data_IF_146685962621
#
_entry.id   IF_146685962621
#
_cell.length_a   1.000
_cell.length_b   1.000
_cell.length_c   1.000
_cell.angle_alpha   90.00
_cell.angle_beta   90.00
_cell.angle_gamma   90.00
#
_symmetry.space_group_name_H-M   'P 1'
#
loop_
_entity.id
_entity.type
_entity.pdbx_description
1 polymer ?
#
# COMPACT_ATOMS: atom_id res chain seq x y z
N UNK A 1 9.02 12.43 -15.46
CA UNK A 1 8.96 11.03 -15.26
C UNK A 1 10.20 10.56 -14.42
N UNK A 2 9.41 10.38 -12.74
CA UNK A 2 10.85 10.04 -11.67
C UNK A 2 10.27 8.20 -11.77
N UNK A 3 11.55 7.50 -12.23
CA UNK A 3 11.39 6.40 -11.98
C UNK A 3 11.95 6.04 -10.73
N UNK A 4 10.88 5.13 -10.09
CA UNK A 4 11.33 3.95 -8.70
C UNK A 4 12.43 3.35 -9.48
N UNK A 5 13.46 3.44 -8.75
CA UNK A 5 14.84 2.91 -8.63
C UNK A 5 14.83 1.88 -7.19
N UNK A 6 13.90 0.93 -7.73
CA UNK A 6 14.06 -0.69 -6.69
C UNK A 6 15.34 -1.27 -7.16
N UNK A 7 16.13 -1.25 -5.32
CA UNK A 7 17.20 -1.47 -5.12
C UNK A 7 16.67 -2.89 -4.21
N UNK A 8 16.52 -4.05 -4.59
CA UNK A 8 16.61 -5.06 -3.88
C UNK A 8 17.90 -5.54 -3.23
N UNK A 9 18.21 -5.08 -1.74
CA UNK A 9 19.67 -5.30 -1.41
C UNK A 9 19.01 -6.65 -0.72
N UNK A 10 19.86 -7.87 -0.71
CA UNK A 10 19.91 -9.21 -0.54
C UNK A 10 20.99 -9.71 0.39
N UNK A 11 21.40 -9.20 1.41
CA UNK A 11 22.38 -9.21 2.15
C UNK A 11 22.40 -10.66 3.11
N UNK A 12 22.80 -11.59 2.56
CA UNK A 12 23.37 -12.29 3.92
C UNK A 12 23.70 -13.71 2.87
N UNK A 13 24.90 -14.14 3.97
CA UNK A 13 26.11 -15.22 3.51
C UNK A 13 26.93 -14.66 2.54
N UNK A 14 27.99 -14.04 3.14
CA UNK A 14 30.04 -14.29 2.82
C UNK A 14 29.49 -14.19 1.51
N UNK A 15 29.47 -13.57 0.33
CA UNK A 15 29.81 -13.18 -0.91
C UNK A 15 29.68 -11.33 -0.47
N UNK A 16 30.47 -10.95 -1.42
CA UNK A 16 30.63 -9.45 -1.57
C UNK A 16 28.94 -9.48 -2.13
N UNK A 17 27.74 -8.41 -1.23
CA UNK A 17 26.60 -8.40 -2.14
C UNK A 17 26.18 -7.26 -3.05
N UNK A 18 26.13 -7.86 -4.36
CA UNK A 18 25.76 -6.93 -5.46
C UNK A 18 24.54 -6.81 -5.36
N UNK A 19 23.83 -5.53 -5.80
CA UNK A 19 22.57 -5.08 -5.76
C UNK A 19 22.54 -5.01 -7.28
N UNK A 20 22.21 -6.57 -8.24
CA UNK A 20 22.04 -6.57 -9.68
C UNK A 20 20.96 -5.58 -9.60
N UNK A 21 21.08 -4.84 -10.26
CA UNK A 21 20.23 -3.85 -11.51
C UNK A 21 19.79 -4.96 -12.48
N UNK A 22 18.19 -5.04 -12.11
CA UNK A 22 17.64 -6.44 -13.15
C UNK A 22 16.88 -5.32 -14.55
N UNK A 23 17.14 -4.11 -14.23
CA UNK A 23 16.55 -3.83 -15.35
C UNK A 23 16.01 -2.01 -14.65
N UNK A 24 15.71 -0.99 -15.45
CA UNK A 24 15.15 0.38 -15.58
C UNK A 24 13.54 0.70 -16.52
N UNK A 25 13.67 1.58 -16.80
CA UNK A 25 12.68 1.76 -18.39
C UNK A 25 12.50 1.13 -19.17
N UNK A 26 13.34 0.00 -19.13
CA UNK A 26 13.86 -0.41 -20.67
C UNK A 26 12.92 -1.79 -20.76
N UNK A 27 12.88 -1.90 -19.17
CA UNK A 27 12.22 -3.57 -18.86
C UNK A 27 13.24 -4.55 -18.42
N UNK A 28 12.89 -5.51 -17.54
CA UNK A 28 13.51 -6.29 -16.99
C UNK A 28 14.86 -7.06 -18.10
N UNK A 29 15.87 -6.82 -17.36
CA UNK A 29 17.09 -7.26 -18.09
C UNK A 29 17.44 -9.08 -17.49
N UNK A 30 16.68 -10.19 -18.80
CA UNK A 30 16.60 -11.14 -18.21
C UNK A 30 18.28 -11.93 -18.01
N UNK A 31 19.39 -11.42 -18.94
CA UNK A 31 20.59 -11.77 -19.14
C UNK A 31 21.01 -12.07 -17.30
N UNK A 32 20.97 -10.33 -16.93
CA UNK A 32 21.45 -9.92 -15.44
C UNK A 32 20.41 -11.13 -14.37
N UNK A 33 19.32 -11.18 -14.60
CA UNK A 33 18.23 -12.06 -13.86
C UNK A 33 18.63 -13.32 -13.83
N UNK A 34 19.17 -14.11 -14.86
CA UNK A 34 19.75 -15.37 -15.02
C UNK A 34 21.14 -15.60 -13.99
N UNK A 35 22.00 -14.22 -14.45
CA UNK A 35 23.69 -14.35 -14.00
C UNK A 35 23.44 -14.36 -12.74
N UNK A 36 22.60 -13.95 -11.79
CA UNK A 36 21.87 -13.43 -10.39
C UNK A 36 22.27 -14.53 -9.80
N UNK A 37 21.89 -15.67 -10.10
CA UNK A 37 21.48 -17.17 -9.89
C UNK A 37 20.03 -17.26 -9.04
N UNK A 38 19.01 -16.52 -9.02
CA UNK A 38 18.18 -16.39 -8.39
C UNK A 38 16.87 -17.13 -8.80
N UNK A 39 16.73 -17.90 -8.09
CA UNK A 39 15.66 -19.09 -8.25
C UNK A 39 13.90 -18.88 -8.30
N UNK A 40 14.03 -17.65 -7.68
CA UNK A 40 12.49 -17.17 -7.59
C UNK A 40 12.36 -15.39 -7.88
N UNK A 41 12.00 -15.12 -8.73
CA UNK A 41 11.51 -13.26 -9.16
C UNK A 41 10.17 -13.18 -8.76
N UNK A 42 10.27 -12.22 -7.34
CA UNK A 42 8.86 -11.54 -7.19
C UNK A 42 8.49 -10.04 -7.70
N UNK A 43 7.38 -10.17 -8.27
CA UNK A 43 6.81 -8.98 -9.08
C UNK A 43 5.29 -8.69 -8.78
N UNK A 44 5.01 -7.26 -8.96
CA UNK A 44 3.84 -6.83 -9.11
C UNK A 44 3.12 -6.92 -10.67
N UNK A 45 1.88 -7.77 -10.70
CA UNK A 45 1.81 -8.00 -11.69
C UNK A 45 0.34 -7.07 -12.49
N UNK A 46 1.55 -5.64 -12.79
CA UNK A 46 0.66 -4.50 -13.52
C UNK A 46 1.62 -4.36 -15.04
N UNK A 47 0.64 -4.49 -15.68
CA UNK A 47 0.46 -5.03 -17.14
C UNK A 47 1.26 -6.17 -17.99
N UNK A 48 1.32 -7.16 -16.96
CA UNK A 48 2.14 -8.45 -16.87
C UNK A 48 3.26 -8.66 -18.18
N UNK A 49 4.47 -7.48 -17.17
CA UNK A 49 5.51 -7.33 -17.81
C UNK A 49 6.70 -8.69 -17.35
N UNK A 50 6.15 -9.66 -17.18
CA UNK A 50 6.97 -10.84 -16.34
C UNK A 50 6.16 -12.30 -17.39
N UNK A 51 4.99 -11.73 -18.48
CA UNK A 51 4.94 -12.67 -19.36
C UNK A 51 5.82 -13.77 -19.98
N UNK A 52 6.10 -15.33 -19.65
CA UNK A 52 6.86 -16.17 -20.67
C UNK A 52 8.47 -15.53 -20.03
N UNK A 53 8.68 -14.65 -18.66
CA UNK A 53 9.84 -14.50 -17.94
C UNK A 53 10.55 -15.78 -17.63
N UNK A 54 9.91 -16.79 -17.00
CA UNK A 54 10.05 -18.16 -16.15
C UNK A 54 10.40 -19.05 -17.22
N UNK A 55 9.52 -19.08 -18.46
CA UNK A 55 10.16 -19.94 -19.08
C UNK A 55 11.32 -19.56 -20.14
N UNK A 56 11.70 -18.44 -20.47
CA UNK A 56 12.81 -18.06 -21.16
C UNK A 56 14.34 -18.02 -20.07
N UNK A 57 13.91 -17.67 -18.92
CA UNK A 57 15.36 -17.91 -17.56
C UNK A 57 15.43 -18.99 -17.16
N UNK A 58 14.27 -19.71 -16.63
CA UNK A 58 13.91 -20.82 -16.21
C UNK A 58 13.90 -20.40 -14.43
N UNK A 59 13.92 -18.99 -14.14
CA UNK A 59 13.75 -18.44 -12.89
C UNK A 59 12.19 -18.43 -12.49
N UNK A 60 11.60 -19.08 -11.40
CA UNK A 60 10.51 -18.83 -10.80
C UNK A 60 9.96 -17.68 -10.76
N UNK A 61 8.61 -17.04 -11.48
CA UNK A 61 8.19 -15.77 -11.05
C UNK A 61 6.98 -15.83 -10.46
N UNK A 62 7.09 -15.12 -8.97
CA UNK A 62 5.76 -15.42 -8.11
C UNK A 62 5.31 -13.77 -8.47
N UNK A 63 3.60 -13.32 -8.37
CA UNK A 63 3.35 -12.13 -8.25
C UNK A 63 3.08 -12.00 -7.00
N UNK A 64 2.99 -10.66 -6.54
CA UNK A 64 2.59 -10.81 -5.09
C UNK A 64 2.00 -9.71 -5.64
N UNK A 65 0.39 -9.79 -4.55
CA UNK A 65 -0.75 -9.48 -4.79
C UNK A 65 -1.28 -8.57 -3.61
N UNK A 66 -0.20 -8.38 -2.24
CA UNK A 66 -0.71 -7.85 -1.42
C UNK A 66 -1.54 -5.97 -1.21
N UNK A 67 -1.19 -5.67 -2.36
CA UNK A 67 -1.53 -4.45 -2.48
C UNK A 67 -3.66 -4.21 -2.81
N UNK A 68 -4.03 -5.40 -3.24
CA UNK A 68 -5.10 -6.04 -3.21
C UNK A 68 -5.84 -6.29 -2.05
N UNK A 69 -5.09 -5.88 -1.14
CA UNK A 69 -5.83 -6.51 0.04
C UNK A 69 -6.36 -5.60 0.56
N UNK A 70 -7.64 -5.18 1.11
CA UNK A 70 -8.79 -4.66 1.45
C UNK A 70 -8.84 -4.65 3.05
N UNK A 71 -7.80 -5.73 3.76
CA UNK A 71 -7.57 -5.36 5.22
C UNK A 71 -6.28 -5.29 5.30
N UNK A 72 -5.58 -4.29 6.49
CA UNK A 72 -4.45 -4.40 6.85
C UNK A 72 -3.52 -5.54 7.71
N UNK A 73 -4.43 -6.48 7.88
CA UNK A 73 -3.51 -7.65 8.32
C UNK A 73 -3.41 -8.57 7.15
N UNK A 74 -4.22 -8.51 6.55
CA UNK A 74 -4.34 -9.58 5.18
C UNK A 74 -2.92 -9.01 4.40
N UNK A 75 -3.02 -7.44 3.91
CA UNK A 75 -1.46 -7.32 3.70
C UNK A 75 -0.42 -7.44 4.58
N UNK A 76 -0.52 -7.59 5.35
CA UNK A 76 1.02 -7.58 6.39
C UNK A 76 1.14 -9.08 6.00
N UNK A 77 0.21 -10.26 5.97
CA UNK A 77 0.83 -11.30 6.21
C UNK A 77 1.25 -12.41 5.32
N UNK A 78 1.73 -11.22 4.39
CA UNK A 78 2.47 -11.74 2.84
C UNK A 78 3.44 -11.39 3.35
N UNK A 79 4.11 -11.15 4.98
CA UNK A 79 5.62 -11.43 5.15
C UNK A 79 5.78 -13.16 5.64
N UNK A 80 4.45 -13.96 5.59
CA UNK A 80 4.32 -15.31 5.99
C UNK A 80 5.02 -16.30 4.37
N UNK A 81 4.40 -15.58 3.45
CA UNK A 81 5.01 -15.97 2.13
C UNK A 81 6.55 -15.87 1.85
N UNK A 82 7.00 -14.77 2.41
CA UNK A 82 8.61 -14.23 1.48
C UNK A 82 9.28 -15.11 3.30
N UNK A 83 8.79 -15.06 4.04
CA UNK A 83 9.29 -16.31 5.32
C UNK A 83 9.77 -17.49 4.57
N UNK A 84 8.20 -18.22 4.34
CA UNK A 84 8.27 -19.85 3.42
C UNK A 84 9.68 -19.52 2.33
N UNK A 85 9.45 -18.68 1.84
CA UNK A 85 10.92 -18.49 0.58
C UNK A 85 12.09 -18.78 0.99
N UNK A 86 12.17 -18.27 2.13
CA UNK A 86 13.78 -17.61 2.60
C UNK A 86 13.90 -18.94 3.98
N UNK A 87 12.96 -19.67 3.85
CA UNK A 87 13.59 -20.73 5.05
C UNK A 87 12.76 -20.03 6.26
N UNK A 88 12.24 -18.99 6.37
CA UNK A 88 12.58 -17.86 8.11
C UNK A 88 10.58 -18.38 8.29
N UNK A 89 10.05 -19.31 8.31
CA UNK A 89 8.92 -19.11 8.61
C UNK A 89 8.24 -19.23 9.77
N UNK A 90 9.17 -19.71 10.78
CA UNK A 90 8.87 -19.16 12.01
C UNK A 90 9.14 -17.41 12.48
N UNK A 91 9.80 -17.19 12.41
CA UNK A 91 10.20 -15.67 12.20
C UNK A 91 9.29 -15.20 11.72
N UNK A 92 8.91 -15.14 10.52
CA UNK A 92 7.94 -14.59 9.91
C UNK A 92 6.49 -14.58 10.38
N UNK A 93 6.13 -16.15 11.28
CA UNK A 93 4.97 -16.23 11.90
C UNK A 93 5.08 -15.47 13.34
N UNK A 94 6.06 -15.35 13.67
CA UNK A 94 6.37 -14.40 14.89
C UNK A 94 5.98 -12.81 14.98
N UNK A 95 6.53 -12.35 13.64
CA UNK A 95 6.68 -11.38 13.48
C UNK A 95 5.25 -10.93 12.94
N UNK A 96 4.21 -11.10 12.21
CA UNK A 96 2.91 -11.27 11.82
C UNK A 96 2.38 -11.18 13.30
N UNK A 97 2.46 -12.26 14.23
CA UNK A 97 1.82 -12.55 15.29
C UNK A 97 1.89 -11.12 16.09
N UNK A 98 3.20 -10.53 16.49
CA UNK A 98 3.61 -9.19 16.86
C UNK A 98 2.51 -8.16 16.48
N UNK A 99 2.41 -8.08 15.00
CA UNK A 99 1.79 -7.01 14.31
C UNK A 99 0.38 -6.89 14.88
N UNK A 100 -0.31 -8.32 14.18
CA UNK A 100 -1.61 -8.61 14.59
C UNK A 100 -2.10 -8.14 16.37
N UNK A 101 -0.98 -8.75 17.30
CA UNK A 101 -1.55 -8.44 18.74
C UNK A 101 -1.35 -6.47 18.69
N UNK A 102 -0.78 -5.50 18.04
CA UNK A 102 -0.86 -4.36 18.21
C UNK A 102 -2.05 -4.08 17.64
N UNK A 103 -1.86 -4.50 16.24
CA UNK A 103 -3.22 -3.98 15.53
C UNK A 103 -4.17 -4.05 16.35
N UNK A 104 -4.90 -5.16 16.97
CA UNK A 104 -6.04 -5.61 18.01
C UNK A 104 -6.05 -4.87 18.69
N UNK A 105 -4.54 -4.14 19.52
CA UNK A 105 -4.41 -3.35 20.59
C UNK A 105 -5.26 -2.19 20.39
N UNK A 106 -4.74 -1.61 19.24
CA UNK A 106 -4.69 -0.20 19.03
C UNK A 106 -6.27 0.22 18.25
N UNK A 107 -7.12 -1.05 17.95
CA UNK A 107 -8.17 -0.78 17.08
C UNK A 107 -9.40 -0.80 18.57
N UNK A 108 -8.63 -1.74 19.59
CA UNK A 108 -9.70 -1.97 20.61
C UNK A 108 -9.47 -0.43 21.14
N UNK A 109 -8.42 0.25 21.68
CA UNK A 109 -8.26 1.79 21.67
C UNK A 109 -8.55 2.62 21.30
N UNK A 110 -8.97 2.37 19.99
CA UNK A 110 -9.77 3.23 18.79
C UNK A 110 -11.56 3.37 18.98
N UNK A 111 -11.92 2.31 18.98
CA UNK A 111 -13.34 2.19 19.77
C UNK A 111 -13.57 2.42 20.64
N UNK A 112 -12.75 2.01 21.87
CA UNK A 112 -13.00 2.92 23.34
C UNK A 112 -13.21 3.89 23.09
N UNK A 113 -11.84 4.96 22.56
CA UNK A 113 -12.17 6.25 22.78
C UNK A 113 -13.67 6.71 21.47
N UNK A 114 -13.95 6.22 20.39
CA UNK A 114 -15.17 6.10 19.34
C UNK A 114 -16.34 6.60 20.47
N UNK A 115 -16.48 5.59 21.38
CA UNK A 115 -17.31 5.16 22.37
C UNK A 115 -17.97 6.43 23.60
N UNK A 116 -16.35 6.70 24.09
CA UNK A 116 -16.50 8.09 24.93
C UNK A 116 -16.42 9.38 24.43
N UNK A 117 -15.82 9.67 23.14
CA UNK A 117 -15.72 10.79 22.56
C UNK A 117 -16.76 10.85 21.14
N UNK A 118 -17.00 10.21 20.50
CA UNK A 118 -17.62 10.58 19.32
C UNK A 118 -16.71 9.61 18.37
N UNK A 119 -17.01 9.24 17.04
CA UNK A 119 -16.58 8.64 15.83
C UNK A 119 -16.20 9.76 14.91
N UNK A 120 -15.07 10.28 14.82
CA UNK A 120 -14.71 11.50 13.69
C UNK A 120 -15.03 11.02 12.74
N UNK A 121 -15.39 12.02 11.64
CA UNK A 121 -15.17 11.65 10.12
C UNK A 121 -14.09 12.27 9.41
N UNK A 122 -13.72 11.45 8.76
CA UNK A 122 -12.48 11.68 8.07
C UNK A 122 -12.70 11.57 6.52
N UNK A 123 -12.36 12.41 5.68
CA UNK A 123 -11.91 12.50 4.41
C UNK A 123 -10.41 12.37 4.21
N UNK A 124 -10.30 11.81 2.92
CA UNK A 124 -8.83 11.61 2.79
C UNK A 124 -8.65 11.75 1.35
N UNK A 125 -7.36 11.49 0.62
CA UNK A 125 -6.61 11.72 -0.68
C UNK A 125 -5.67 12.55 -0.72
N UNK A 126 -5.60 13.09 -2.09
CA UNK A 126 -5.12 13.72 -2.81
C UNK A 126 -5.08 14.48 -4.41
N UNK A 127 -4.49 15.83 -4.33
CA UNK A 127 -5.14 16.20 -5.80
C UNK A 127 -3.74 15.73 -7.03
N UNK A 128 -4.43 15.11 -8.04
CA UNK A 128 -3.57 15.17 -8.98
C UNK A 128 -4.33 15.51 -10.21
N UNK A 129 -3.81 16.39 -10.91
CA UNK A 129 -3.76 16.72 -12.26
C UNK A 129 -5.17 17.63 -12.63
N UNK A 130 -5.68 18.20 -11.25
CA UNK A 130 -6.72 18.83 -11.11
C UNK A 130 -8.11 18.26 -10.93
N UNK A 131 -7.65 16.60 -10.27
CA UNK A 131 -8.64 16.06 -9.81
C UNK A 131 -8.78 15.48 -8.35
N UNK A 132 -9.34 15.46 -7.14
CA UNK A 132 -9.30 15.04 -6.11
C UNK A 132 -9.42 13.36 -6.28
N UNK A 133 -8.51 12.53 -5.85
CA UNK A 133 -8.22 11.24 -5.83
C UNK A 133 -8.21 10.76 -4.14
N UNK A 134 -9.58 9.85 -3.96
CA UNK A 134 -9.86 9.59 -2.78
C UNK A 134 -9.86 8.04 -2.77
N UNK A 135 -9.46 7.24 -1.38
CA UNK A 135 -9.52 5.85 -1.22
C UNK A 135 -10.71 5.44 -1.74
N UNK A 136 -11.16 4.65 -2.14
CA UNK A 136 -12.92 4.09 -1.96
C UNK A 136 -13.41 3.06 -0.37
N UNK A 137 -14.83 3.71 -0.07
CA UNK A 137 -14.76 3.06 1.11
C UNK A 137 -14.83 1.46 1.35
N UNK A 138 -14.29 0.91 0.44
CA UNK A 138 -14.24 -0.71 0.77
C UNK A 138 -13.30 -1.01 0.57
N UNK A 139 -12.06 0.18 0.19
CA UNK A 139 -10.71 -0.10 0.59
C UNK A 139 -9.77 -0.10 1.77
N UNK A 140 -8.76 -0.36 1.68
CA UNK A 140 -7.34 -0.49 2.93
C UNK A 140 -7.63 0.66 3.93
N UNK A 141 -7.89 1.57 3.25
CA UNK A 141 -7.56 3.11 4.05
C UNK A 141 -8.87 3.53 4.56
N UNK A 142 -10.08 3.18 4.25
CA UNK A 142 -11.62 3.56 4.47
C UNK A 142 -11.79 2.36 5.96
N UNK A 143 -11.05 1.20 5.84
CA UNK A 143 -10.89 0.17 6.82
C UNK A 143 -10.09 0.41 8.20
N UNK A 144 -9.08 1.56 7.69
CA UNK A 144 -7.41 1.64 8.68
C UNK A 144 -8.48 2.62 9.79
N UNK A 145 -9.68 3.70 8.90
CA UNK A 145 -9.91 4.94 9.87
C UNK A 145 -10.98 3.55 10.86
N UNK A 146 -12.04 3.26 9.88
CA UNK A 146 -13.08 2.77 10.92
C UNK A 146 -12.46 1.92 12.49
N UNK A 147 -11.25 0.96 11.57
CA UNK A 147 -10.36 0.22 12.71
C UNK A 147 -10.27 1.28 13.83
N UNK A 148 -9.43 2.17 13.54
CA UNK A 148 -9.14 3.40 14.53
C UNK A 148 -10.64 4.08 14.97
N UNK A 149 -11.44 3.93 15.18
CA UNK A 149 -12.63 4.14 16.07
C UNK A 149 -13.00 5.67 14.90
N UNK A 150 -12.76 6.02 13.64
CA UNK A 150 -13.10 6.59 12.89
C UNK A 150 -14.07 6.35 11.98
N UNK A 151 -15.17 6.98 11.66
CA UNK A 151 -16.11 7.49 10.02
C UNK A 151 -15.29 7.50 9.34
N UNK A 152 -15.45 6.92 8.24
CA UNK A 152 -14.31 7.17 6.77
C UNK A 152 -16.06 7.99 5.85
N UNK A 153 -15.67 9.01 5.76
CA UNK A 153 -16.86 9.92 5.02
C UNK A 153 -17.14 9.63 3.72
N UNK A 154 -16.72 8.54 2.20
CA UNK A 154 -17.17 7.98 1.48
C UNK A 154 -17.88 6.84 2.06
N UNK A 155 -19.18 6.43 1.42
CA UNK A 155 -19.76 5.15 1.24
C UNK A 155 -20.78 4.95 -0.19
N UNK A 156 -21.00 3.69 -0.21
CA UNK A 156 -21.72 3.30 -1.30
C UNK A 156 -22.74 4.61 -1.90
N UNK A 157 -23.14 4.60 -0.84
CA UNK A 157 -24.92 5.92 -1.47
C UNK A 157 -23.92 7.03 -1.99
N UNK A 158 -23.24 8.07 -1.42
CA UNK A 158 -22.54 8.97 -1.25
C UNK A 158 -21.75 8.78 -2.71
N UNK A 159 -21.42 8.06 -3.06
CA UNK A 159 -20.52 7.52 -4.41
C UNK A 159 -21.75 7.60 -5.68
N UNK A 160 -22.65 6.95 -5.30
CA UNK A 160 -23.86 6.82 -6.58
C UNK A 160 -24.57 7.88 -6.53
N UNK A 161 -24.65 8.83 -5.24
CA UNK A 161 -25.90 9.93 -6.03
C UNK A 161 -25.00 11.05 -6.09
N UNK A 162 -23.07 11.00 -6.14
CA UNK A 162 -23.00 12.43 -6.28
C UNK A 162 -21.73 12.25 -7.85
N UNK A 163 -22.33 10.68 -8.13
CA UNK A 163 -21.85 10.40 -9.53
C UNK A 163 -20.34 10.23 -9.60
N UNK A 164 -19.25 9.86 -8.33
CA UNK A 164 -18.57 9.79 -8.68
C UNK A 164 -17.60 8.63 -9.31
N UNK A 165 -16.61 8.73 -9.90
CA UNK A 165 -16.00 8.11 -11.16
C UNK A 165 -14.60 6.97 -10.03
N UNK A 166 -14.90 5.64 -9.66
CA UNK A 166 -14.08 4.89 -9.59
C UNK A 166 -13.49 4.18 -10.48
N UNK A 167 -12.05 4.40 -9.98
CA UNK A 167 -10.65 4.07 -11.12
C UNK A 167 -9.71 2.85 -10.09
N UNK A 168 -9.74 1.89 -10.07
CA UNK A 168 -9.66 0.50 -9.43
C UNK A 168 -10.19 0.71 -7.63
N UNK A 169 -8.99 1.20 -7.03
CA UNK A 169 -9.24 1.26 -5.53
C UNK A 169 -9.44 2.18 -5.23
N UNK A 170 -9.78 3.88 -5.89
CA UNK A 170 -9.61 4.97 -5.78
C UNK A 170 -11.03 5.43 -6.40
N UNK A 171 -11.18 6.61 -6.15
CA UNK A 171 -12.58 7.25 -6.55
C UNK A 171 -11.91 9.19 -6.78
N UNK A 172 -12.08 9.06 -8.03
CA UNK A 172 -11.76 10.33 -8.39
C UNK A 172 -13.12 11.37 -8.86
N UNK A 173 -13.01 12.58 -8.19
CA UNK A 173 -13.88 13.85 -8.39
C UNK A 173 -13.14 14.93 -8.63
N UNK A 174 -13.95 15.41 -8.80
CA UNK A 174 -13.75 17.02 -9.36
C UNK A 174 -13.68 18.06 -7.86
N UNK A 175 -13.06 19.11 -7.91
CA UNK A 175 -12.72 19.80 -6.88
C UNK A 175 -13.65 20.70 -5.94
N UNK A 176 -14.44 20.82 -6.53
CA UNK A 176 -15.64 21.66 -6.31
C UNK A 176 -16.51 20.57 -5.61
N UNK A 177 -16.31 19.19 -5.86
CA UNK A 177 -17.12 17.89 -5.36
C UNK A 177 -16.76 17.36 -4.15
N UNK A 178 -14.95 17.25 -4.22
CA UNK A 178 -14.22 17.38 -3.25
C UNK A 178 -14.79 18.40 -2.16
N UNK A 179 -14.60 19.63 -2.20
CA UNK A 179 -15.12 21.06 -1.03
C UNK A 179 -16.46 20.81 -0.79
N UNK A 180 -17.26 20.75 -1.38
CA UNK A 180 -18.31 19.81 -0.87
C UNK A 180 -18.62 18.96 0.12
N UNK A 181 -17.68 17.78 -0.05
CA UNK A 181 -17.26 16.79 0.85
C UNK A 181 -16.81 16.53 2.35
N UNK A 182 -15.71 17.61 1.93
CA UNK A 182 -14.98 17.68 2.97
C UNK A 182 -15.50 19.32 3.99
N UNK A 183 -16.59 19.80 3.25
CA UNK A 183 -17.26 20.38 4.46
C UNK A 183 -17.97 19.50 5.51
N UNK A 184 -17.96 18.07 4.83
CA UNK A 184 -19.09 17.50 5.84
C UNK A 184 -18.12 16.44 6.87
N UNK A 185 -16.90 16.71 6.85
CA UNK A 185 -15.62 15.82 7.56
C UNK A 185 -14.74 16.60 8.87
N UNK A 186 -14.93 16.10 9.99
CA UNK A 186 -14.68 16.71 11.08
C UNK A 186 -13.17 16.82 10.44
N UNK A 187 -12.17 16.10 9.84
CA UNK A 187 -11.06 15.70 9.16
C UNK A 187 -10.56 15.48 8.37
N UNK A 188 -9.94 16.48 7.41
CA UNK A 188 -9.44 15.27 6.11
C UNK A 188 -8.38 16.15 5.99
N UNK A 189 -7.73 15.36 4.93
CA UNK A 189 -6.00 15.58 4.82
C UNK A 189 -5.64 14.80 3.68
N UNK A 190 -4.51 15.48 3.45
CA UNK A 190 -3.88 14.60 1.92
C UNK A 190 -2.84 13.43 2.49
N UNK A 191 -3.29 12.29 1.76
CA UNK A 191 -2.38 11.55 2.13
C UNK A 191 -0.98 11.33 1.11
N UNK A 192 0.05 11.82 2.03
CA UNK A 192 1.48 11.90 1.16
C UNK A 192 2.12 11.23 1.41
N UNK A 193 2.72 10.05 0.32
CA UNK A 193 3.82 9.19 0.77
C UNK A 193 4.92 10.42 0.21
N UNK A 194 5.19 10.80 1.74
CA UNK A 194 6.26 11.36 2.05
C UNK A 194 7.85 10.85 2.54
N UNK A 195 8.77 10.88 1.90
CA UNK A 195 9.76 10.29 2.27
C UNK A 195 10.44 10.86 3.64
N UNK A 196 11.06 10.17 5.26
CA UNK A 196 11.36 10.61 6.56
C UNK A 196 11.78 11.94 6.33
N UNK A 197 11.26 12.96 6.74
CA UNK A 197 11.73 14.58 6.80
C UNK A 197 10.52 15.39 6.32
N UNK A 198 9.65 15.12 5.45
CA UNK A 198 8.86 16.35 4.44
C UNK A 198 7.49 16.57 5.69
N UNK A 199 7.29 15.88 6.47
CA UNK A 199 6.42 15.88 7.43
C UNK A 199 6.31 17.02 8.56
N UNK A 200 7.90 17.27 8.75
CA UNK A 200 8.58 18.46 9.68
C UNK A 200 8.08 19.44 8.83
N UNK A 201 8.25 19.99 7.47
CA UNK A 201 7.15 21.49 7.22
C UNK A 201 6.46 21.67 7.40
N UNK A 202 5.98 20.82 6.82
CA UNK A 202 4.13 21.39 6.53
C UNK A 202 3.46 21.84 8.25
N UNK A 203 3.82 20.86 8.94
CA UNK A 203 3.11 20.90 10.39
C UNK A 203 3.87 22.44 11.01
N UNK A 204 4.64 23.54 10.22
CA UNK A 204 5.10 24.63 10.65
C UNK A 204 4.20 25.77 10.22
N UNK A 205 3.61 25.52 9.26
CA UNK A 205 2.72 26.21 8.05
C UNK A 205 1.41 26.43 8.37
N UNK A 206 1.14 25.70 9.15
CA UNK A 206 -0.09 25.90 9.97
C UNK A 206 -0.25 26.36 11.33
#
# INVERSE_FOLDING_TARGET
GTGYKSSVNISEGGGSGFPFNLGGDGGLDEEALVASGAHVLTSYPFGDPMQGVGERTGVKVMPLREYEEQHPLARAEYIKVLGWLLGQSSQAEATFNGIAQRYAAAKANGQRLAKSAGSPVVFTGSEQGGLWTAPTFDGLVARLVEDAGGQYLLDKKTEQSMGLRRVGSNIEMELEQFAVLAADADAWGKVVYAPDGWYQEDAKAA
#
